data_IF_493652292803
#
_entry.id   IF_493652292803
#
_cell.length_a   1.000
_cell.length_b   1.000
_cell.length_c   1.000
_cell.angle_alpha   90.00
_cell.angle_beta   90.00
_cell.angle_gamma   90.00
#
_symmetry.space_group_name_H-M   'P 1'
#
loop_
_entity.id
_entity.type
_entity.pdbx_description
1 polymer ?
#
# COMPACT_ATOMS: atom_id res chain seq x y z
N UNK A 1 8.32 -44.62 70.22
CA UNK A 1 9.43 -45.24 71.03
C UNK A 1 10.59 -46.00 70.22
N UNK A 2 11.85 -44.87 70.99
CA UNK A 2 13.14 -45.47 70.17
C UNK A 2 13.44 -46.53 71.11
N UNK A 3 13.86 -48.15 69.96
CA UNK A 3 14.29 -48.97 71.27
C UNK A 3 15.14 -48.73 72.23
N UNK A 4 16.08 -47.59 72.06
CA UNK A 4 17.18 -47.30 73.34
C UNK A 4 16.41 -47.03 74.49
N UNK A 5 15.41 -46.39 74.39
CA UNK A 5 14.34 -46.06 75.79
C UNK A 5 13.90 -47.73 76.55
N UNK A 6 13.47 -48.53 75.63
CA UNK A 6 12.76 -49.55 75.84
C UNK A 6 13.97 -50.52 76.53
N UNK A 7 14.73 -50.06 75.60
CA UNK A 7 16.21 -51.28 76.09
C UNK A 7 16.92 -50.24 77.85
N UNK A 8 16.59 -49.48 77.67
CA UNK A 8 17.32 -48.88 78.60
C UNK A 8 15.95 -49.12 80.11
N UNK A 9 15.12 -48.84 79.81
CA UNK A 9 13.57 -49.49 81.01
C UNK A 9 13.78 -50.95 81.39
N UNK A 10 14.11 -51.85 80.64
CA UNK A 10 14.43 -53.55 81.27
C UNK A 10 15.52 -53.37 82.09
N UNK A 11 16.62 -53.06 81.47
CA UNK A 11 17.97 -52.95 82.33
C UNK A 11 17.98 -52.26 83.74
N UNK A 12 16.84 -51.25 83.34
CA UNK A 12 16.80 -50.54 85.08
C UNK A 12 15.82 -51.40 86.18
N UNK A 13 14.88 -52.22 84.79
CA UNK A 13 13.79 -52.84 85.63
C UNK A 13 14.55 -54.40 86.41
N UNK A 14 15.49 -54.99 85.80
CA UNK A 14 16.25 -56.28 85.78
C UNK A 14 17.42 -55.79 87.14
N UNK A 15 18.06 -54.09 87.19
CA UNK A 15 18.67 -53.64 88.52
C UNK A 15 18.30 -53.95 89.77
N UNK A 16 16.57 -53.38 89.54
CA UNK A 16 15.58 -53.07 90.95
C UNK A 16 15.66 -54.71 91.45
N UNK A 17 15.24 -55.46 90.45
CA UNK A 17 14.58 -56.89 90.87
C UNK A 17 16.23 -57.77 91.28
N UNK A 18 17.20 -57.37 90.88
CA UNK A 18 18.62 -57.93 91.13
C UNK A 18 18.39 -57.47 92.89
N UNK A 19 18.22 -56.06 92.74
CA UNK A 19 18.65 -55.31 94.30
C UNK A 19 17.60 -55.43 95.34
N UNK A 20 16.19 -56.35 94.82
CA UNK A 20 15.31 -56.27 95.79
C UNK A 20 15.81 -57.92 95.95
N UNK A 21 16.13 -58.92 94.98
CA UNK A 21 16.54 -60.28 95.49
C UNK A 21 17.81 -60.63 96.51
N UNK A 22 18.94 -59.71 95.97
CA UNK A 22 20.28 -59.52 96.95
C UNK A 22 19.75 -59.29 98.56
N UNK A 23 18.96 -58.14 98.40
CA UNK A 23 18.55 -57.53 99.88
C UNK A 23 17.25 -57.66 100.32
N UNK A 24 16.82 -58.83 99.71
CA UNK A 24 15.37 -59.10 100.77
C UNK A 24 15.51 -60.14 101.53
N UNK A 25 14.84 -60.23 103.13
CA UNK A 25 14.48 -60.88 103.92
C UNK A 25 13.78 -61.90 103.25
N UNK A 26 14.10 -62.97 103.58
CA UNK A 26 13.23 -64.29 103.43
C UNK A 26 13.13 -64.92 104.34
N UNK A 27 11.47 -64.92 104.75
CA UNK A 27 10.81 -65.78 105.81
C UNK A 27 10.86 -67.17 105.69
N UNK A 28 11.40 -67.65 106.84
CA UNK A 28 11.42 -69.49 106.92
C UNK A 28 9.95 -69.43 108.18
N UNK A 29 9.82 -70.65 108.45
CA UNK A 29 8.33 -70.96 109.39
C UNK A 29 9.12 -70.46 110.69
N UNK A 30 10.12 -70.56 111.05
CA UNK A 30 10.56 -69.83 112.41
C UNK A 30 11.34 -68.32 112.67
N UNK A 31 12.15 -67.96 111.67
CA UNK A 31 12.81 -66.92 111.52
C UNK A 31 12.82 -66.12 110.18
N UNK A 32 13.21 -64.66 110.15
CA UNK A 32 14.06 -64.45 108.73
C UNK A 32 15.08 -64.60 108.55
N UNK A 33 15.66 -64.28 106.84
CA UNK A 33 17.02 -64.76 106.55
C UNK A 33 17.09 -63.54 105.83
N UNK A 34 18.46 -63.02 105.97
CA UNK A 34 19.07 -61.94 104.95
C UNK A 34 20.46 -63.16 104.57
N UNK A 35 20.74 -63.66 102.96
CA UNK A 35 21.63 -63.95 102.59
C UNK A 35 22.37 -65.34 103.44
N UNK A 36 21.15 -66.36 104.05
CA UNK A 36 21.51 -67.22 104.58
C UNK A 36 22.29 -67.17 106.00
N UNK A 37 21.57 -65.86 106.80
CA UNK A 37 21.65 -65.69 108.00
C UNK A 37 20.74 -65.83 108.46
N UNK A 38 20.58 -66.16 109.74
CA UNK A 38 19.35 -66.41 110.28
C UNK A 38 19.55 -64.73 111.22
N UNK A 39 18.39 -64.18 110.96
CA UNK A 39 18.07 -63.39 111.95
C UNK A 39 16.98 -63.68 112.74
N UNK A 40 16.94 -63.60 114.09
CA UNK A 40 16.07 -64.00 115.22
C UNK A 40 15.52 -62.64 115.98
N UNK A 41 14.49 -62.75 116.64
CA UNK A 41 13.28 -61.79 117.19
C UNK A 41 13.14 -60.23 116.51
N UNK A 42 13.16 -60.61 115.12
CA UNK A 42 12.35 -59.56 114.25
C UNK A 42 10.73 -59.56 114.92
N UNK A 43 10.58 -58.41 115.33
CA UNK A 43 9.06 -57.74 115.45
C UNK A 43 8.24 -58.54 114.22
N UNK A 44 6.93 -58.78 114.89
CA UNK A 44 5.24 -59.09 114.13
C UNK A 44 5.30 -58.23 113.12
N UNK A 45 4.70 -58.03 112.11
CA UNK A 45 4.70 -56.95 111.64
C UNK A 45 3.46 -56.12 112.64
N UNK A 46 3.20 -54.80 112.63
CA UNK A 46 1.89 -54.39 113.65
C UNK A 46 0.51 -54.57 113.06
N UNK A 47 0.33 -54.35 112.27
CA UNK A 47 -0.54 -54.38 110.79
C UNK A 47 -0.56 -54.33 109.62
N UNK A 48 -1.61 -55.51 109.28
CA UNK A 48 -1.68 -56.22 107.87
C UNK A 48 -0.85 -55.36 106.97
N UNK A 49 -1.56 -53.98 106.74
CA UNK A 49 -0.98 -53.27 105.77
C UNK A 49 0.57 -52.51 106.08
N UNK A 50 1.45 -52.88 107.16
CA UNK A 50 2.54 -52.90 106.90
C UNK A 50 3.42 -53.49 105.83
N UNK A 51 4.56 -52.73 105.54
CA UNK A 51 5.03 -52.80 103.70
C UNK A 51 6.43 -54.24 104.73
N UNK A 52 6.61 -54.24 105.70
CA UNK A 52 7.19 -55.52 106.08
C UNK A 52 6.28 -57.07 105.95
N UNK A 53 4.98 -57.00 105.64
CA UNK A 53 4.08 -57.85 105.37
C UNK A 53 4.23 -58.10 104.10
N UNK A 54 4.73 -59.37 103.49
CA UNK A 54 4.62 -60.13 102.17
C UNK A 54 3.45 -60.26 101.13
N UNK A 55 2.68 -60.85 102.70
CA UNK A 55 1.30 -60.81 101.59
C UNK A 55 0.19 -59.65 101.12
N UNK A 56 0.46 -58.19 102.07
CA UNK A 56 -0.04 -57.21 101.65
C UNK A 56 0.89 -56.61 100.10
N UNK A 57 1.78 -56.47 100.24
CA UNK A 57 3.04 -55.80 99.67
C UNK A 57 2.56 -56.87 97.76
N UNK A 58 2.63 -58.47 97.95
CA UNK A 58 2.43 -58.97 97.00
C UNK A 58 0.77 -59.02 96.41
N UNK A 59 0.36 -58.21 97.14
CA UNK A 59 -1.53 -57.96 96.45
C UNK A 59 -1.32 -56.76 96.14
N UNK A 60 -0.89 -55.99 96.83
CA UNK A 60 -0.89 -54.82 96.12
C UNK A 60 -0.20 -53.96 95.04
N UNK A 61 0.86 -54.97 94.97
CA UNK A 61 1.67 -55.08 93.70
C UNK A 61 0.94 -55.65 92.37
N UNK A 62 0.48 -56.97 92.67
CA UNK A 62 -0.69 -57.86 91.72
C UNK A 62 -1.76 -56.73 91.51
N UNK A 63 -2.51 -56.15 92.25
CA UNK A 63 -3.47 -54.89 91.43
C UNK A 63 -3.12 -54.28 90.92
N UNK A 64 -1.70 -53.71 91.79
CA UNK A 64 -1.18 -52.53 90.72
C UNK A 64 -0.92 -53.06 88.93
N UNK A 65 -0.57 -54.18 88.86
CA UNK A 65 -0.01 -54.92 87.96
C UNK A 65 -1.08 -54.88 86.81
N UNK A 66 -2.96 -54.99 87.51
CA UNK A 66 -3.62 -55.51 86.66
C UNK A 66 -4.00 -54.45 86.10
N UNK A 67 -4.33 -53.32 86.95
CA UNK A 67 -5.21 -51.89 86.82
C UNK A 67 -3.60 -51.21 85.14
N UNK A 68 -2.42 -51.45 85.67
CA UNK A 68 -1.56 -50.99 84.38
C UNK A 68 -1.69 -52.07 83.34
N UNK A 69 -2.32 -53.23 83.38
CA UNK A 69 -2.23 -54.39 82.07
C UNK A 69 -3.88 -53.79 81.61
N UNK A 70 -4.75 -53.59 82.13
CA UNK A 70 -5.52 -52.90 81.46
C UNK A 70 -5.86 -52.00 80.93
N UNK A 71 -5.52 -50.84 81.59
CA UNK A 71 -5.08 -49.30 80.84
C UNK A 71 -4.35 -49.80 79.77
N UNK A 72 -3.19 -50.54 79.69
CA UNK A 72 -2.29 -51.36 78.03
C UNK A 72 -3.38 -51.49 77.00
N UNK A 73 -4.18 -52.34 77.47
CA UNK A 73 -4.79 -52.93 76.37
C UNK A 73 -5.93 -52.15 76.41
N UNK A 74 -6.39 -50.90 76.94
CA UNK A 74 -7.06 -49.82 76.28
C UNK A 74 -6.30 -49.13 75.47
N UNK A 75 -5.12 -48.51 75.68
CA UNK A 75 -4.40 -47.67 74.97
C UNK A 75 -4.40 -48.37 73.25
N UNK A 76 -4.01 -49.79 73.37
CA UNK A 76 -4.10 -51.15 72.31
C UNK A 76 -4.93 -50.93 71.64
N UNK A 77 -6.02 -51.12 72.22
CA UNK A 77 -7.58 -50.64 71.41
C UNK A 77 -7.50 -49.75 70.76
N UNK A 78 -7.34 -48.71 71.40
CA UNK A 78 -7.45 -47.10 70.54
C UNK A 78 -6.42 -46.75 69.72
N UNK A 79 -5.05 -47.14 69.78
CA UNK A 79 -4.44 -47.16 68.67
C UNK A 79 -4.24 -48.05 67.67
N UNK A 80 -5.46 -49.32 67.73
CA UNK A 80 -5.96 -49.96 66.91
C UNK A 80 -6.67 -49.13 65.85
N UNK A 81 -7.41 -48.41 66.77
CA UNK A 81 -8.73 -47.39 65.91
C UNK A 81 -8.19 -46.51 65.17
N UNK A 82 -6.82 -45.48 65.85
CA UNK A 82 -6.38 -44.58 65.27
C UNK A 82 -5.51 -45.11 64.14
N UNK A 83 -5.41 -46.07 64.21
CA UNK A 83 -4.54 -46.56 62.42
C UNK A 83 -5.53 -47.37 61.48
N UNK A 84 -6.86 -47.65 62.14
CA UNK A 84 -7.62 -47.96 60.79
C UNK A 84 -7.95 -46.36 60.13
N UNK A 85 -8.32 -45.06 61.62
CA UNK A 85 -8.36 -44.24 60.47
C UNK A 85 -7.05 -43.83 59.69
N UNK A 86 -6.20 -43.95 60.11
CA UNK A 86 -5.10 -43.63 59.13
C UNK A 86 -4.97 -44.32 57.83
N UNK A 87 -4.97 -45.67 57.77
CA UNK A 87 -5.25 -45.51 56.71
C UNK A 87 -6.25 -45.72 55.60
N UNK A 88 -7.58 -45.31 56.03
CA UNK A 88 -8.45 -44.77 56.00
C UNK A 88 -8.55 -43.51 54.74
N UNK A 89 -8.27 -42.41 55.90
CA UNK A 89 -7.74 -41.08 55.03
C UNK A 89 -6.47 -41.23 53.97
N UNK A 90 -5.79 -42.35 54.38
CA UNK A 90 -4.46 -42.45 53.23
C UNK A 90 -5.29 -42.97 52.00
N UNK A 91 -5.98 -43.93 51.76
CA UNK A 91 -7.06 -44.28 50.76
C UNK A 91 -7.83 -42.93 50.22
N UNK A 92 -8.29 -41.63 50.95
CA UNK A 92 -9.73 -40.85 50.40
C UNK A 92 -8.48 -40.18 49.84
N UNK A 93 -7.26 -39.57 50.23
CA UNK A 93 -6.19 -39.37 49.58
C UNK A 93 -5.08 -39.41 48.70
N UNK A 94 -5.33 -41.10 48.24
CA UNK A 94 -5.20 -41.15 46.80
C UNK A 94 -6.44 -41.29 45.63
N UNK A 95 -7.08 -41.54 46.42
CA UNK A 95 -8.79 -40.92 45.40
C UNK A 95 -8.54 -40.33 44.64
N UNK A 96 -8.91 -38.83 45.83
CA UNK A 96 -8.75 -37.50 45.83
C UNK A 96 -7.53 -37.30 44.82
N UNK A 97 -6.57 -37.76 44.99
CA UNK A 97 -5.00 -37.35 43.73
C UNK A 97 -5.18 -37.83 42.89
N UNK A 98 -6.43 -39.07 42.51
CA UNK A 98 -6.78 -39.57 41.51
C UNK A 98 -7.70 -38.58 40.89
N UNK A 99 -8.89 -38.41 41.13
CA UNK A 99 -9.88 -37.42 40.62
C UNK A 99 -8.98 -36.09 40.30
N UNK A 100 -8.16 -35.53 41.10
CA UNK A 100 -7.40 -34.22 40.29
C UNK A 100 -6.45 -34.49 39.29
N UNK A 101 -5.70 -35.50 39.28
CA UNK A 101 -5.29 -36.15 38.01
C UNK A 101 -5.87 -36.12 36.74
N UNK A 102 -7.15 -36.31 36.75
CA UNK A 102 -8.02 -36.64 35.46
C UNK A 102 -8.83 -35.12 35.63
N UNK A 103 -9.70 -34.29 36.42
CA UNK A 103 -10.05 -33.03 36.59
C UNK A 103 -8.87 -32.40 35.87
N UNK A 104 -7.52 -32.01 36.31
CA UNK A 104 -6.51 -31.41 35.58
C UNK A 104 -5.75 -31.53 33.86
N UNK A 105 -6.72 -32.63 33.81
CA UNK A 105 -6.75 -32.64 32.09
C UNK A 105 -7.47 -31.45 31.25
N UNK A 106 -7.22 -29.97 31.75
CA UNK A 106 -6.94 -28.90 31.24
C UNK A 106 -6.87 -29.13 29.48
N UNK A 107 -6.06 -30.03 29.56
CA UNK A 107 -5.43 -30.56 28.28
C UNK A 107 -6.64 -31.09 27.44
N UNK A 108 -7.47 -31.81 27.85
CA UNK A 108 -8.60 -32.38 26.94
C UNK A 108 -9.40 -30.95 26.49
N UNK A 109 -10.10 -30.29 27.56
CA UNK A 109 -10.98 -28.86 27.72
C UNK A 109 -10.25 -27.67 26.50
N UNK A 110 -8.85 -27.68 26.78
CA UNK A 110 -8.07 -26.92 25.72
C UNK A 110 -7.99 -27.29 24.19
N UNK A 111 -8.18 -28.74 24.43
CA UNK A 111 -8.04 -29.23 23.24
C UNK A 111 -9.27 -29.41 22.24
N UNK A 112 -10.47 -29.38 22.99
CA UNK A 112 -12.07 -29.32 22.74
C UNK A 112 -12.31 -28.07 22.45
N UNK A 113 -11.51 -27.07 22.90
CA UNK A 113 -11.85 -25.35 22.82
C UNK A 113 -10.88 -24.78 21.61
N UNK A 114 -10.01 -25.39 21.21
CA UNK A 114 -9.35 -25.58 20.56
C UNK A 114 -9.56 -26.06 19.06
N UNK A 115 -9.73 -26.81 18.77
CA UNK A 115 -10.73 -28.13 17.85
C UNK A 115 -11.89 -27.02 17.86
N UNK A 116 -12.94 -26.91 18.81
CA UNK A 116 -14.00 -26.78 18.08
C UNK A 116 -14.34 -25.38 17.65
N UNK A 117 -13.45 -24.34 18.12
CA UNK A 117 -13.41 -23.47 17.98
C UNK A 117 -12.76 -22.97 16.64
N UNK A 118 -11.40 -23.71 16.32
CA UNK A 118 -11.05 -23.76 15.15
C UNK A 118 -11.48 -24.01 14.15
N UNK A 119 -12.70 -25.30 14.26
CA UNK A 119 -13.67 -25.63 13.45
C UNK A 119 -15.06 -24.82 13.31
N UNK A 120 -15.34 -23.98 13.93
CA UNK A 120 -16.55 -22.92 14.11
C UNK A 120 -15.76 -21.97 13.20
N UNK A 121 -14.56 -21.21 13.22
CA UNK A 121 -13.70 -20.19 12.54
C UNK A 121 -13.53 -20.98 11.13
N UNK A 122 -13.03 -21.89 10.91
CA UNK A 122 -12.73 -22.38 9.63
C UNK A 122 -14.41 -22.53 8.74
N UNK A 123 -15.51 -23.25 9.33
CA UNK A 123 -16.92 -23.03 8.82
C UNK A 123 -17.02 -21.74 8.39
N UNK A 124 -16.71 -20.98 9.19
CA UNK A 124 -17.23 -19.57 8.88
C UNK A 124 -16.70 -18.84 7.34
N UNK A 125 -15.45 -18.83 7.95
CA UNK A 125 -14.41 -18.47 6.86
C UNK A 125 -14.58 -19.45 5.50
N UNK A 126 -15.12 -20.38 5.54
CA UNK A 126 -15.78 -21.19 4.20
C UNK A 126 -17.21 -20.81 3.61
N UNK A 127 -17.70 -20.52 4.01
CA UNK A 127 -19.08 -20.06 3.86
C UNK A 127 -18.81 -18.91 3.34
N UNK A 128 -18.12 -17.85 4.09
CA UNK A 128 -18.05 -16.42 3.45
C UNK A 128 -17.15 -16.62 2.25
N UNK A 129 -15.96 -17.61 2.03
CA UNK A 129 -15.74 -17.86 0.47
C UNK A 129 -15.94 -17.93 -0.34
N UNK A 130 -17.06 -18.68 0.12
CA UNK A 130 -18.10 -19.57 -1.01
C UNK A 130 -19.29 -18.36 -1.62
N UNK A 131 -19.47 -17.70 -0.58
CA UNK A 131 -19.93 -16.23 -1.01
C UNK A 131 -19.63 -15.49 -1.75
N UNK A 132 -18.55 -15.24 -1.01
CA UNK A 132 -17.58 -13.84 -2.44
C UNK A 132 -17.08 -15.16 -3.86
N UNK A 133 -17.01 -15.83 -3.81
CA UNK A 133 -17.11 -16.95 -4.91
C UNK A 133 -17.90 -16.96 -6.04
N UNK A 134 -18.88 -16.73 -5.14
CA UNK A 134 -20.64 -16.92 -5.74
C UNK A 134 -20.66 -14.88 -6.70
N UNK A 135 -20.10 -13.73 -5.89
CA UNK A 135 -20.55 -12.97 -5.90
C UNK A 135 -19.35 -12.81 -7.37
N UNK A 136 -18.69 -13.02 -7.45
CA UNK A 136 -17.16 -12.95 -7.94
C UNK A 136 -17.68 -13.94 -9.52
N UNK A 137 -18.18 -14.82 -9.29
CA UNK A 137 -18.76 -15.64 -10.72
C UNK A 137 -19.79 -14.68 -11.30
N UNK A 138 -21.23 -13.70 -10.88
CA UNK A 138 -21.85 -12.91 -10.80
C UNK A 138 -21.15 -11.87 -12.09
N UNK A 139 -20.19 -11.02 -11.13
CA UNK A 139 -20.16 -10.25 -11.67
C UNK A 139 -18.98 -10.61 -12.86
N UNK A 140 -18.44 -11.40 -13.23
CA UNK A 140 -17.55 -11.90 -14.45
C UNK A 140 -18.45 -12.35 -15.48
N UNK A 141 -19.84 -12.96 -15.17
CA UNK A 141 -21.17 -13.21 -16.17
C UNK A 141 -21.76 -11.49 -16.96
N UNK A 142 -21.84 -10.96 -16.00
CA UNK A 142 -21.96 -9.52 -15.95
C UNK A 142 -21.09 -8.73 -16.76
N UNK A 143 -19.87 -9.11 -16.62
CA UNK A 143 -18.23 -8.41 -17.77
C UNK A 143 -19.09 -9.21 -19.16
N UNK A 144 -18.54 -10.41 -19.02
CA UNK A 144 -19.06 -11.06 -20.21
C UNK A 144 -19.80 -10.62 -21.30
N UNK A 145 -20.63 -10.33 -20.64
CA UNK A 145 -22.18 -10.08 -21.87
C UNK A 145 -21.84 -8.39 -21.74
N UNK A 146 -21.31 -7.22 -21.19
CA UNK A 146 -20.22 -6.09 -21.36
C UNK A 146 -19.66 -6.64 -22.81
N UNK A 147 -18.85 -7.22 -22.84
CA UNK A 147 -18.08 -7.36 -23.34
C UNK A 147 -18.09 -7.88 -25.14
N UNK A 148 -19.44 -8.67 -24.53
CA UNK A 148 -19.82 -9.18 -26.15
C UNK A 148 -21.13 -8.10 -26.68
N UNK A 149 -21.34 -7.00 -26.32
CA UNK A 149 -22.47 -5.58 -26.54
C UNK A 149 -21.43 -5.05 -26.94
N UNK A 150 -19.80 -4.49 -26.18
CA UNK A 150 -19.06 -3.57 -26.90
C UNK A 150 -18.51 -4.26 -28.21
N UNK A 151 -18.28 -5.71 -28.40
CA UNK A 151 -17.83 -6.01 -29.54
C UNK A 151 -19.03 -5.99 -30.70
N UNK A 152 -20.29 -6.06 -30.62
CA UNK A 152 -21.45 -5.66 -31.25
C UNK A 152 -21.04 -4.34 -31.48
N UNK A 153 -21.14 -3.50 -30.58
CA UNK A 153 -21.12 -1.87 -31.18
C UNK A 153 -19.93 -1.55 -31.97
N UNK A 154 -18.68 -1.84 -31.75
CA UNK A 154 -17.35 -2.16 -32.35
C UNK A 154 -17.49 -2.25 -33.56
N UNK A 155 -17.95 -3.66 -34.14
CA UNK A 155 -18.21 -4.18 -35.33
C UNK A 155 -19.52 -3.14 -36.20
N UNK A 156 -20.33 -2.82 -35.67
CA UNK A 156 -21.47 -1.58 -36.44
C UNK A 156 -20.61 -0.18 -36.48
N UNK A 157 -19.99 0.51 -35.31
CA UNK A 157 -19.72 1.53 -36.08
C UNK A 157 -17.91 1.39 -37.05
N UNK A 158 -17.55 0.35 -36.89
CA UNK A 158 -16.66 0.12 -37.98
C UNK A 158 -17.21 -0.08 -39.37
N UNK A 159 -18.41 -1.09 -39.46
CA UNK A 159 -19.45 -0.76 -40.62
C UNK A 159 -20.14 0.17 -41.08
N UNK A 160 -20.46 1.07 -40.10
CA UNK A 160 -21.08 2.74 -40.84
C UNK A 160 -19.61 3.66 -41.23
N UNK A 161 -18.61 3.24 -40.20
CA UNK A 161 -17.36 4.39 -40.77
C UNK A 161 -17.29 3.94 -42.60
N UNK A 162 -16.93 2.73 -42.55
CA UNK A 162 -16.31 2.01 -43.91
C UNK A 162 -17.53 2.27 -44.83
N UNK A 163 -18.73 2.04 -44.46
CA UNK A 163 -19.69 2.45 -45.23
C UNK A 163 -19.65 3.57 -45.92
N UNK A 164 -19.75 5.04 -44.82
CA UNK A 164 -19.52 6.74 -45.47
C UNK A 164 -18.30 6.69 -45.82
N UNK A 165 -16.96 6.12 -45.65
CA UNK A 165 -15.73 6.18 -46.59
C UNK A 165 -15.93 5.98 -47.65
N UNK A 166 -16.44 4.96 -47.99
CA UNK A 166 -17.01 4.46 -49.31
C UNK A 166 -17.83 5.18 -50.29
N UNK A 167 -19.41 5.58 -49.59
CA UNK A 167 -19.50 6.89 -50.26
C UNK A 167 -19.25 8.31 -50.82
N UNK A 168 -18.17 8.57 -49.58
CA UNK A 168 -17.31 9.68 -49.60
C UNK A 168 -16.44 9.47 -50.89
N UNK A 169 -15.42 8.23 -51.30
CA UNK A 169 -14.33 7.96 -51.97
C UNK A 169 -15.31 8.33 -53.32
N UNK A 170 -16.78 7.46 -53.48
CA UNK A 170 -17.36 7.74 -54.86
C UNK A 170 -17.61 9.48 -55.15
N UNK A 171 -17.79 9.87 -54.40
CA UNK A 171 -18.16 11.04 -54.37
C UNK A 171 -17.34 11.91 -55.19
N UNK A 172 -15.84 11.70 -54.48
CA UNK A 172 -14.92 12.64 -54.90
C UNK A 172 -14.68 12.11 -56.39
N UNK A 173 -14.29 10.78 -56.79
CA UNK A 173 -14.43 10.35 -57.75
C UNK A 173 -15.25 10.69 -58.85
N UNK A 174 -16.63 10.72 -58.52
CA UNK A 174 -17.38 11.55 -60.22
C UNK A 174 -17.35 13.41 -59.98
N UNK A 175 -16.68 13.63 -59.07
CA UNK A 175 -16.49 15.29 -59.19
C UNK A 175 -14.87 15.17 -59.65
N UNK A 176 -14.48 14.36 -59.71
CA UNK A 176 -12.89 14.65 -60.84
C UNK A 176 -12.74 14.02 -62.03
N UNK A 177 -13.67 13.02 -62.06
CA UNK A 177 -14.36 12.77 -63.59
C UNK A 177 -15.03 13.68 -63.91
N UNK A 178 -15.70 14.65 -63.41
CA UNK A 178 -16.55 15.96 -64.09
C UNK A 178 -15.52 16.66 -64.49
N UNK A 179 -14.71 17.10 -63.17
CA UNK A 179 -13.59 17.91 -64.15
C UNK A 179 -12.93 17.83 -64.87
N UNK A 180 -12.46 16.74 -64.83
CA UNK A 180 -11.47 15.73 -66.06
C UNK A 180 -12.34 16.28 -67.53
N UNK A 181 -13.60 15.97 -67.37
CA UNK A 181 -14.25 16.01 -69.03
C UNK A 181 -14.24 17.95 -69.31
N UNK A 182 -15.01 18.74 -67.93
CA UNK A 182 -14.68 20.09 -68.28
C UNK A 182 -13.11 20.85 -68.73
N UNK A 183 -12.31 20.13 -68.49
CA UNK A 183 -10.96 20.41 -68.75
C UNK A 183 -10.91 20.11 -69.89
N UNK A 184 -11.07 19.16 -70.45
CA UNK A 184 -11.03 18.19 -71.72
C UNK A 184 -11.80 18.92 -73.27
N UNK A 185 -13.30 19.87 -72.75
CA UNK A 185 -13.74 20.40 -73.82
C UNK A 185 -13.14 21.64 -73.45
N UNK A 186 -12.78 22.09 -72.82
CA UNK A 186 -11.92 23.51 -72.62
C UNK A 186 -10.65 23.22 -73.58
N UNK A 187 -9.72 22.25 -73.17
CA UNK A 187 -8.84 21.96 -74.17
C UNK A 187 -9.16 21.79 -75.74
N UNK A 188 -10.32 21.06 -75.70
CA UNK A 188 -10.89 21.03 -77.39
C UNK A 188 -11.09 22.27 -78.02
N UNK A 189 -12.20 22.75 -76.99
CA UNK A 189 -12.66 24.59 -77.37
C UNK A 189 -11.17 25.36 -78.08
N UNK A 190 -9.86 25.84 -77.19
CA UNK A 190 -9.04 26.09 -77.18
C UNK A 190 -8.15 25.68 -78.72
N UNK A 191 -8.24 24.04 -78.90
CA UNK A 191 -7.32 23.69 -80.35
C UNK A 191 -8.39 23.77 -81.50
N UNK A 192 -9.87 24.30 -81.06
CA UNK A 192 -10.92 24.60 -82.44
C UNK A 192 -10.57 26.42 -82.89
N UNK A 193 -10.65 26.94 -81.74
CA UNK A 193 -10.20 28.47 -82.05
C UNK A 193 -8.83 28.56 -82.70
N UNK A 194 -7.44 28.22 -81.75
CA UNK A 194 -6.48 27.98 -82.90
C UNK A 194 -6.77 27.80 -83.73
N UNK A 195 -7.15 26.56 -84.28
CA UNK A 195 -7.24 26.25 -86.22
C UNK A 195 -8.30 27.04 -86.32
N UNK A 196 -9.37 27.84 -86.20
CA UNK A 196 -9.85 28.87 -87.14
C UNK A 196 -9.06 30.02 -87.44
N UNK A 197 -8.42 30.25 -86.30
CA UNK A 197 -7.75 31.16 -86.43
C UNK A 197 -6.41 31.29 -87.38
N UNK A 198 -5.77 29.83 -87.50
CA UNK A 198 -5.08 29.68 -88.82
C UNK A 198 -5.40 29.98 -89.91
N UNK A 199 -6.97 29.26 -90.14
CA UNK A 199 -7.44 29.21 -91.55
C UNK A 199 -8.43 30.76 -91.50
N UNK A 200 -8.50 31.08 -90.94
CA UNK A 200 -8.62 33.14 -90.86
C UNK A 200 -7.11 34.12 -91.40
N UNK A 201 -6.15 33.74 -90.55
CA UNK A 201 -5.06 34.32 -91.08
C UNK A 201 -4.51 33.50 -91.90
N UNK A 202 -4.66 33.27 -93.24
CA UNK A 202 -4.23 32.44 -94.71
C UNK A 202 -2.90 33.76 -94.56
N UNK A 203 -2.02 33.27 -94.83
CA UNK A 203 -0.72 33.86 -95.34
C UNK A 203 -1.11 34.35 -96.68
N UNK A 204 -1.82 33.65 -97.39
CA UNK A 204 -2.32 34.38 -99.24
C UNK A 204 -3.12 35.31 -98.52
N UNK A 205 -4.17 36.02 -97.70
CA UNK A 205 -4.59 36.62 -97.71
C UNK A 205 -3.72 38.74 -97.25
N UNK A 206 -2.87 38.20 -96.46
CA UNK A 206 -2.20 39.08 -95.98
C UNK A 206 -1.14 39.23 -97.29
N UNK A 207 -0.72 37.80 -97.38
CA UNK A 207 0.17 38.21 -98.82
C UNK A 207 -0.35 38.74 -100.43
N UNK A 208 -1.75 38.51 -100.53
CA UNK A 208 -2.40 39.70 -101.70
C UNK A 208 -2.44 40.98 -101.43
N UNK A 209 -3.05 41.40 -99.95
CA UNK A 209 -2.96 42.43 -99.58
C UNK A 209 -2.03 43.45 -99.73
N UNK A 210 -0.59 43.20 -99.63
CA UNK A 210 0.78 43.54 -99.33
C UNK A 210 1.48 43.52 -101.07
N UNK A 211 0.69 42.62 -101.64
CA UNK A 211 1.64 42.35 -103.37
C UNK A 211 0.59 44.17 -104.32
N UNK A 212 -0.31 43.96 -103.56
CA UNK A 212 -1.32 45.34 -105.08
C UNK A 212 -0.79 46.56 -104.53
N UNK A 213 -1.27 46.63 -102.83
CA UNK A 213 -1.41 47.75 -102.32
C UNK A 213 0.29 49.06 -102.31
N UNK A 214 1.26 48.03 -101.69
CA UNK A 214 2.73 48.61 -101.79
C UNK A 214 3.62 49.16 -102.77
N UNK A 215 2.75 48.19 -103.88
CA UNK A 215 3.62 48.46 -105.21
C UNK A 215 3.11 49.38 -105.72
N UNK A 216 1.92 50.01 -105.62
CA UNK A 216 1.51 51.09 -106.50
C UNK A 216 1.96 52.53 -106.05
N UNK A 217 2.12 52.49 -104.60
CA UNK A 217 2.64 53.74 -103.82
C UNK A 217 4.07 54.04 -103.82
N UNK A 218 4.92 52.86 -104.21
CA UNK A 218 6.32 52.99 -104.12
C UNK A 218 6.51 53.74 -106.12
N UNK A 219 5.58 53.14 -106.38
CA UNK A 219 5.77 53.30 -108.22
C UNK A 219 5.52 54.96 -108.82
N UNK A 220 4.90 55.26 -107.95
CA UNK A 220 4.01 56.55 -107.95
C UNK A 220 5.03 57.38 -107.50
N UNK A 221 5.83 57.16 -106.44
CA UNK A 221 6.55 58.00 -105.68
C UNK A 221 7.92 58.13 -106.41
N UNK A 222 8.59 57.27 -107.00
CA UNK A 222 9.54 57.33 -107.84
C UNK A 222 9.52 57.99 -109.35
N UNK A 223 8.45 57.94 -109.44
CA UNK A 223 8.25 58.58 -111.00
C UNK A 223 7.99 60.29 -110.87
N UNK A 224 7.62 60.77 -109.73
CA UNK A 224 7.35 62.24 -109.79
C UNK A 224 8.84 63.00 -109.08
N UNK A 225 9.55 62.24 -109.15
CA UNK A 225 10.90 63.02 -108.16
C UNK A 225 11.99 63.00 -109.00
N UNK A 226 11.85 62.89 -110.40
CA UNK A 226 12.76 62.74 -111.61
C UNK A 226 12.05 64.28 -113.12
N UNK A 227 11.38 64.95 -112.49
CA UNK A 227 11.29 66.08 -113.67
C UNK A 227 11.63 67.62 -112.53
N UNK A 228 12.63 68.38 -113.11
CA UNK A 228 12.16 69.95 -113.65
C UNK A 228 12.63 70.82 -111.70
N UNK A 229 14.12 70.52 -111.12
CA UNK A 229 14.31 71.48 -110.60
C UNK A 229 14.68 73.14 -111.66
N UNK A 230 13.85 74.07 -111.28
CA UNK A 230 14.27 75.45 -111.65
C UNK A 230 13.27 76.26 -111.23
N UNK A 231 13.80 76.88 -110.25
CA UNK A 231 13.12 78.69 -110.06
C UNK A 231 11.75 79.29 -109.09
N UNK A 232 12.37 79.63 -108.39
CA UNK A 232 11.44 81.15 -107.51
C UNK A 232 9.57 80.88 -107.54
N UNK A 233 9.65 80.39 -106.09
CA UNK A 233 8.76 81.23 -105.37
C UNK A 233 9.02 80.65 -103.86
N UNK A 234 10.08 80.45 -102.99
CA UNK A 234 10.49 81.67 -102.21
C UNK A 234 8.88 82.06 -101.66
N UNK A 235 9.16 81.54 -100.09
CA UNK A 235 9.04 82.48 -99.24
C UNK A 235 7.76 83.29 -98.69
N UNK A 236 6.72 82.78 -99.03
CA UNK A 236 5.00 83.66 -98.47
C UNK A 236 4.42 82.49 -97.85
N UNK A 237 4.52 81.48 -97.93
CA UNK A 237 3.66 80.59 -96.92
C UNK A 237 4.25 80.07 -95.24
N UNK A 238 5.67 80.72 -95.19
CA UNK A 238 6.52 80.15 -93.78
C UNK A 238 6.12 81.02 -92.71
N UNK A 239 4.82 81.80 -92.67
CA UNK A 239 4.96 82.76 -91.64
C UNK A 239 3.20 82.40 -91.39
N UNK A 240 2.60 81.68 -91.34
CA UNK A 240 1.05 81.11 -91.08
C UNK A 240 1.01 79.85 -90.32
N UNK A 241 1.77 79.05 -90.04
CA UNK A 241 1.50 77.69 -89.49
C UNK A 241 2.28 77.82 -87.99
N UNK A 242 2.50 78.88 -87.72
CA UNK A 242 3.52 78.95 -86.25
C UNK A 242 2.89 79.56 -85.36
N UNK A 243 1.20 79.98 -85.59
CA UNK A 243 0.34 80.58 -84.89
C UNK A 243 -0.64 79.73 -83.67
N UNK A 244 -0.66 79.08 -84.61
CA UNK A 244 -1.35 77.92 -83.75
C UNK A 244 -0.94 76.59 -83.03
N UNK A 245 0.07 76.41 -82.97
CA UNK A 245 0.12 75.18 -82.04
C UNK A 245 0.91 75.40 -80.67
N UNK A 246 0.80 76.83 -80.52
CA UNK A 246 1.19 76.98 -78.99
C UNK A 246 0.13 77.60 -78.22
N UNK A 247 -1.17 77.38 -78.39
CA UNK A 247 -2.24 77.44 -77.35
C UNK A 247 -2.96 76.34 -76.88
N UNK A 248 -2.38 75.25 -77.47
CA UNK A 248 -2.71 73.74 -75.95
C UNK A 248 -1.64 72.68 -75.72
N UNK A 249 -0.77 74.11 -74.86
CA UNK A 249 -0.04 73.25 -74.17
C UNK A 249 -0.70 73.90 -72.41
N UNK A 250 -2.08 72.94 -71.78
CA UNK A 250 -2.24 73.68 -70.99
C UNK A 250 -2.68 72.06 -70.23
N UNK A 251 -2.67 71.74 -69.02
CA UNK A 251 -2.68 70.47 -68.12
C UNK A 251 -1.89 69.42 -68.33
N UNK A 252 -0.57 69.75 -68.41
CA UNK A 252 0.24 69.55 -66.65
C UNK A 252 0.09 68.30 -66.54
N UNK A 253 1.18 67.87 -65.98
CA UNK A 253 2.02 66.59 -65.20
C UNK A 253 1.01 66.20 -63.63
N UNK A 254 1.61 65.33 -63.20
CA UNK A 254 1.44 64.72 -62.55
C UNK A 254 1.71 63.18 -62.56
N UNK A 255 3.52 62.77 -62.11
CA UNK A 255 4.15 62.97 -60.63
C UNK A 255 3.13 61.76 -59.98
N UNK A 256 3.70 60.80 -59.67
CA UNK A 256 4.52 59.83 -58.70
C UNK A 256 4.16 60.18 -57.38
N UNK A 257 3.95 59.03 -56.49
CA UNK A 257 4.16 58.58 -55.12
C UNK A 257 2.53 59.09 -54.30
N UNK A 258 2.70 57.66 -53.40
CA UNK A 258 2.16 57.53 -52.40
C UNK A 258 2.58 56.63 -51.95
N UNK A 259 3.54 56.56 -51.14
CA UNK A 259 4.37 55.99 -49.71
C UNK A 259 3.65 55.89 -48.65
N UNK A 260 2.87 55.10 -48.27
CA UNK A 260 2.65 55.05 -47.02
C UNK A 260 3.21 53.51 -45.87
N UNK A 261 3.94 53.81 -45.48
CA UNK A 261 4.60 53.33 -44.16
C UNK A 261 4.38 52.32 -43.81
N UNK A 262 5.04 51.06 -43.70
CA UNK A 262 5.63 50.22 -43.03
C UNK A 262 5.29 50.32 -41.23
N UNK A 263 4.55 49.88 -40.37
CA UNK A 263 5.06 49.20 -39.10
C UNK A 263 4.14 48.52 -38.33
N UNK A 264 4.35 47.09 -37.54
CA UNK A 264 3.81 46.23 -36.64
C UNK A 264 4.08 44.86 -37.20
N UNK A 265 5.19 44.20 -36.88
CA UNK A 265 5.43 43.05 -36.69
C UNK A 265 4.56 41.81 -37.06
N UNK A 266 5.53 40.90 -37.65
CA UNK A 266 5.46 39.54 -37.43
C UNK A 266 4.85 38.92 -35.83
N UNK A 267 4.05 38.01 -36.08
CA UNK A 267 4.05 36.69 -34.86
C UNK A 267 2.26 37.12 -34.44
N UNK A 268 1.47 35.96 -35.69
CA UNK A 268 0.45 35.58 -34.94
C UNK A 268 0.67 34.57 -35.11
N UNK A 269 1.26 33.84 -33.77
CA UNK A 269 1.46 32.36 -33.15
C UNK A 269 2.02 32.68 -32.05
N UNK A 270 1.68 32.72 -31.45
CA UNK A 270 2.09 32.36 -29.49
C UNK A 270 1.23 33.20 -28.52
N UNK A 271 0.06 32.59 -28.37
CA UNK A 271 -0.69 33.29 -26.88
C UNK A 271 -0.32 31.72 -26.23
N UNK A 272 1.19 31.36 -26.05
CA UNK A 272 1.27 30.16 -24.80
C UNK A 272 1.21 31.35 -23.90
N UNK A 273 0.46 30.76 -23.11
CA UNK A 273 0.83 31.55 -21.29
C UNK A 273 1.56 31.29 -21.32
N UNK A 274 2.95 31.89 -20.78
CA UNK A 274 3.85 31.70 -20.02
C UNK A 274 3.74 31.17 -19.02
N UNK A 275 4.65 29.29 -18.69
CA UNK A 275 4.08 29.11 -17.09
C UNK A 275 4.84 30.02 -15.84
N UNK A 276 4.13 30.59 -14.77
CA UNK A 276 3.97 31.18 -14.29
C UNK A 276 5.74 30.70 -13.43
N UNK A 277 6.63 31.56 -13.19
CA UNK A 277 8.12 31.28 -12.27
C UNK A 277 7.75 30.38 -11.14
N UNK A 278 8.72 29.17 -11.26
CA UNK A 278 8.99 27.74 -10.71
C UNK A 278 8.92 28.20 -9.29
N UNK A 279 8.28 27.79 -8.17
CA UNK A 279 9.04 27.82 -7.07
C UNK A 279 10.26 27.19 -5.84
N UNK A 280 10.15 25.94 -6.08
CA UNK A 280 10.86 25.08 -6.46
C UNK A 280 11.93 24.35 -7.45
N UNK A 281 12.93 24.49 -6.61
CA UNK A 281 14.41 24.20 -7.53
C UNK A 281 14.46 22.57 -7.59
N UNK A 282 15.20 22.35 -8.71
CA UNK A 282 15.57 20.74 -8.38
C UNK A 282 16.53 20.45 -7.67
N UNK A 283 16.47 19.45 -6.85
CA UNK A 283 16.84 18.78 -5.39
C UNK A 283 16.37 19.45 -4.25
N UNK A 284 15.37 20.28 -4.08
CA UNK A 284 14.74 21.05 -3.42
C UNK A 284 14.16 20.00 -2.37
N UNK A 285 14.13 19.29 -1.24
CA UNK A 285 13.39 18.55 0.27
C UNK A 285 12.21 19.46 0.17
N UNK A 286 11.02 18.37 -0.06
CA UNK A 286 9.39 18.72 -0.20
C UNK A 286 8.47 17.77 0.78
N UNK A 287 7.56 17.99 0.80
CA UNK A 287 6.57 17.28 1.53
C UNK A 287 5.18 17.33 1.16
N UNK A 288 4.45 16.17 0.77
CA UNK A 288 3.06 16.00 -0.28
C UNK A 288 2.09 16.41 0.63
N UNK A 289 1.13 17.33 0.28
CA UNK A 289 -0.22 17.30 0.86
C UNK A 289 -0.93 15.85 0.77
N UNK A 290 -1.40 15.38 1.95
CA UNK A 290 -2.20 14.40 2.46
C UNK A 290 -3.69 14.46 2.05
N UNK A 291 -4.34 13.47 1.54
CA UNK A 291 -5.47 13.53 0.59
C UNK A 291 -6.47 13.26 1.93
N UNK A 292 -7.24 14.29 2.40
CA UNK A 292 -7.92 13.81 3.75
C UNK A 292 -8.80 13.27 3.44
N UNK A 293 -9.66 12.39 4.60
CA UNK A 293 -10.94 11.74 4.55
C UNK A 293 -11.93 12.53 5.19
N UNK A 294 -13.42 12.54 5.16
CA UNK A 294 -14.67 13.16 5.65
C UNK A 294 -14.39 12.74 7.34
N UNK A 295 -13.59 12.53 7.82
CA UNK A 295 -13.30 11.97 8.99
C UNK A 295 -11.80 12.01 9.95
N UNK A 296 -11.17 12.75 9.25
CA UNK A 296 -9.38 12.92 9.77
C UNK A 296 -9.84 14.78 10.77
N UNK A 297 -9.47 14.06 11.74
CA UNK A 297 -9.61 15.46 12.74
C UNK A 297 -8.60 16.39 12.51
N UNK A 298 -9.42 17.34 12.52
CA UNK A 298 -8.27 19.06 12.61
C UNK A 298 -7.09 19.06 12.80
N UNK A 299 -6.57 18.34 14.21
CA UNK A 299 -5.07 18.40 14.44
C UNK A 299 -4.68 17.07 14.11
N UNK A 300 -4.61 16.52 13.26
CA UNK A 300 -3.57 15.95 12.21
C UNK A 300 -3.23 16.83 11.34
N UNK A 301 -1.62 16.77 11.00
CA UNK A 301 -0.63 17.01 9.82
C UNK A 301 -1.31 17.26 8.48
N UNK A 302 -1.25 18.24 8.10
CA UNK A 302 -1.70 18.09 6.44
C UNK A 302 -0.80 17.84 5.17
N UNK A 303 0.63 17.09 6.35
CA UNK A 303 1.64 16.94 5.06
C UNK A 303 1.66 15.52 5.20
N UNK A 304 3.06 14.81 4.09
CA UNK A 304 3.19 13.61 4.65
C UNK A 304 4.42 13.76 5.62
N UNK A 305 4.22 12.15 6.45
CA UNK A 305 5.74 12.53 7.34
C UNK A 305 7.16 12.56 6.55
N UNK A 306 6.62 11.68 5.40
CA UNK A 306 8.43 11.19 4.34
C UNK A 306 8.32 12.38 3.87
N UNK A 307 9.88 12.50 3.38
CA UNK A 307 10.14 14.00 2.54
C UNK A 307 10.49 13.52 1.00
N UNK A 308 10.65 13.82 0.13
CA UNK A 308 10.86 13.74 -1.38
C UNK A 308 11.75 14.89 -1.72
N UNK A 309 12.32 14.44 -2.75
CA UNK A 309 13.53 15.56 -3.40
C UNK A 309 12.47 15.97 -5.16
N UNK A 310 12.99 17.09 -5.06
CA UNK A 310 12.73 17.66 -6.84
C UNK A 310 13.46 16.71 -7.73
N UNK A 311 13.14 16.48 -8.73
CA UNK A 311 13.65 15.87 -9.73
C UNK A 311 13.67 16.38 -10.95
N UNK A 312 12.56 17.06 -11.89
CA UNK A 312 12.32 17.46 -12.80
C UNK A 312 11.36 19.05 -12.96
N UNK A 313 11.34 19.97 -13.51
CA UNK A 313 10.17 20.75 -13.11
C UNK A 313 9.43 20.73 -14.83
N UNK A 314 8.50 20.27 -15.06
CA UNK A 314 7.76 20.28 -15.83
C UNK A 314 7.13 22.08 -16.24
N UNK A 315 7.26 22.46 -17.23
CA UNK A 315 6.78 23.72 -17.80
C UNK A 315 5.40 23.79 -18.14
N UNK A 316 4.42 23.02 -18.05
CA UNK A 316 2.48 23.15 -18.31
C UNK A 316 2.12 24.58 -17.38
N UNK A 317 0.69 24.53 -17.76
CA UNK A 317 -0.05 25.36 -17.08
C UNK A 317 -1.22 25.27 -16.53
N UNK A 318 -0.77 24.79 -14.90
CA UNK A 318 -0.28 25.57 -14.24
C UNK A 318 1.39 24.11 -14.41
N UNK A 319 2.17 24.53 -13.70
CA UNK A 319 3.42 23.89 -13.51
C UNK A 319 3.03 23.01 -12.74
N UNK A 320 3.97 21.47 -12.90
CA UNK A 320 4.15 20.44 -12.03
C UNK A 320 5.49 19.88 -12.15
N UNK A 321 6.19 18.67 -10.79
CA UNK A 321 7.20 18.48 -10.48
C UNK A 321 6.93 16.79 -10.41
N UNK A 322 8.03 16.61 -10.91
CA UNK A 322 8.36 15.15 -10.39
C UNK A 322 9.00 14.94 -9.43
N UNK A 323 8.90 13.78 -8.29
CA UNK A 323 9.34 13.64 -7.12
C UNK A 323 10.27 12.32 -7.70
N UNK A 324 11.05 12.14 -6.44
CA UNK A 324 11.86 10.56 -6.19
C UNK A 324 11.77 10.66 -4.63
N UNK A 325 11.42 9.51 -4.15
CA UNK A 325 12.08 8.95 -2.41
C UNK A 325 13.48 9.38 -2.11
N UNK A 326 13.85 9.05 -0.55
CA UNK A 326 15.03 9.30 -0.40
C UNK A 326 16.03 8.07 -0.95
N UNK A 327 15.43 6.77 -1.56
CA UNK A 327 16.19 6.05 -2.31
C UNK A 327 16.57 6.19 -3.49
N UNK A 328 15.87 7.23 -4.17
CA UNK A 328 16.48 7.72 -5.11
C UNK A 328 15.37 7.21 -6.28
N UNK A 329 14.25 6.13 -5.82
CA UNK A 329 13.05 6.08 -6.90
C UNK A 329 12.09 7.37 -7.50
N UNK A 330 11.68 7.29 -8.03
CA UNK A 330 10.68 8.31 -9.19
C UNK A 330 9.18 7.41 -8.28
N UNK A 331 8.71 8.89 -7.69
CA UNK A 331 7.36 8.70 -7.60
C UNK A 331 6.00 8.79 -8.80
N UNK A 332 5.71 7.87 -8.48
CA UNK A 332 3.99 7.80 -9.31
C UNK A 332 3.38 8.95 -9.63
N UNK A 333 3.05 9.60 -10.72
CA UNK A 333 3.23 11.12 -11.08
C UNK A 333 3.06 12.31 -11.31
N UNK A 334 2.19 13.32 -11.20
CA UNK A 334 2.94 14.40 -11.38
C UNK A 334 2.06 15.48 -10.03
N UNK A 335 3.08 16.51 -9.25
CA UNK A 335 2.64 17.48 -8.55
C UNK A 335 1.99 18.41 -9.02
N UNK A 336 0.94 18.84 -8.59
CA UNK A 336 1.14 20.16 -8.49
C UNK A 336 1.55 20.96 -7.80
N UNK A 337 1.93 22.21 -7.60
CA UNK A 337 3.19 23.43 -6.50
C UNK A 337 2.33 23.53 -5.23
N UNK A 338 0.93 23.83 -5.43
CA UNK A 338 -0.06 23.80 -3.94
C UNK A 338 -0.01 22.68 -3.18
N UNK A 339 0.41 21.37 -3.98
CA UNK A 339 0.19 19.74 -3.05
C UNK A 339 1.78 19.64 -2.34
N UNK A 340 2.90 20.84 -2.24
CA UNK A 340 4.39 20.74 -2.34
C UNK A 340 4.28 21.39 -0.76
N UNK A 341 5.23 21.40 0.08
CA UNK A 341 5.77 21.86 0.93
C UNK A 341 7.33 21.90 0.68
N UNK A 342 7.86 23.14 1.04
CA UNK A 342 9.34 23.08 1.17
C UNK A 342 9.73 22.65 2.73
N UNK A 343 10.56 21.97 3.10
CA UNK A 343 11.28 21.13 4.17
C UNK A 343 12.12 22.20 4.59
N UNK A 344 12.83 22.91 5.26
CA UNK A 344 13.60 23.37 6.16
C UNK A 344 14.84 22.59 6.43
N UNK A 345 14.36 21.77 7.48
CA UNK A 345 15.28 20.82 8.18
C UNK A 345 15.12 19.49 7.37
N UNK A 346 15.22 18.62 6.85
CA UNK A 346 15.73 17.62 6.01
C UNK A 346 16.11 16.39 6.68
N UNK A 347 17.04 17.15 7.51
CA UNK A 347 17.95 15.58 8.41
C UNK A 347 17.00 15.74 9.79
N UNK A 348 15.91 16.11 10.32
CA UNK A 348 14.87 16.27 11.72
C UNK A 348 14.31 14.59 11.29
N UNK A 349 13.80 13.58 11.74
CA UNK A 349 13.28 12.50 11.18
C UNK A 349 12.59 11.79 12.72
N UNK A 350 10.86 11.96 12.68
CA UNK A 350 10.48 11.66 13.85
C UNK A 350 10.21 10.51 14.40
N UNK A 351 10.45 9.78 15.50
CA UNK A 351 10.35 8.62 15.92
C UNK A 351 9.00 8.22 17.01
N UNK A 352 8.32 7.08 16.28
CA UNK A 352 7.20 6.59 16.40
C UNK A 352 7.80 5.97 17.79
N UNK A 353 8.54 4.85 17.72
CA UNK A 353 9.14 4.03 18.95
C UNK A 353 10.52 3.74 19.41
N UNK A 354 10.97 3.77 20.21
CA UNK A 354 12.43 3.01 20.24
C UNK A 354 12.28 1.98 20.29
N UNK A 355 12.80 1.03 19.81
CA UNK A 355 12.92 -0.54 19.68
C UNK A 355 14.06 -1.02 20.69
N UNK A 356 15.43 -0.59 20.53
CA UNK A 356 16.36 -0.97 21.68
C UNK A 356 17.52 0.00 21.48
N UNK A 357 17.82 0.07 23.04
CA UNK A 357 19.10 0.74 23.24
C UNK A 357 20.32 0.23 23.50
N UNK A 358 21.45 0.57 22.96
CA UNK A 358 22.71 -0.23 23.20
C UNK A 358 23.98 0.59 23.54
N UNK A 359 24.37 1.08 24.51
CA UNK A 359 25.40 2.27 25.06
C UNK A 359 24.41 3.61 24.29
N UNK A 360 25.26 4.52 23.50
CA UNK A 360 24.73 5.66 22.64
C UNK A 360 24.14 5.76 21.76
N UNK A 361 24.13 4.27 21.06
CA UNK A 361 22.85 3.89 19.58
C UNK A 361 21.64 3.29 20.25
N UNK A 362 20.88 3.79 19.46
CA UNK A 362 18.80 3.47 19.75
C UNK A 362 18.68 3.49 18.07
N UNK A 363 18.17 1.96 18.16
CA UNK A 363 17.22 1.07 17.49
C UNK A 363 16.01 1.98 17.36
N UNK A 364 15.41 2.66 16.42
CA UNK A 364 13.83 3.06 16.55
C UNK A 364 13.34 2.70 15.15
N UNK A 365 12.13 3.08 15.51
CA UNK A 365 10.69 2.35 14.86
C UNK A 365 10.61 4.58 14.16
N UNK A 366 10.57 4.73 13.16
CA UNK A 366 10.58 6.19 12.64
C UNK A 366 8.56 6.10 12.14
N UNK A 367 8.17 6.98 12.34
CA UNK A 367 7.03 7.54 12.41
C UNK A 367 6.69 7.68 10.94
N UNK A 368 5.84 6.98 10.27
CA UNK A 368 4.94 6.71 8.88
C UNK A 368 5.68 5.96 8.11
N UNK A 369 6.92 5.55 8.26
CA UNK A 369 7.72 4.75 7.38
C UNK A 369 6.99 3.29 7.55
N UNK A 370 6.23 2.95 6.45
CA UNK A 370 5.40 1.63 6.24
C UNK A 370 6.16 0.61 5.62
N UNK A 371 7.15 0.30 5.95
CA UNK A 371 7.92 -1.25 5.87
C UNK A 371 6.78 -2.38 5.51
#
# INVERSE_FOLDING_TARGET
MRRDEIEKSRSSTETLRNYVYNNGLCLNPDHYDAKKRKIEHMAAPEFDTDAVNKSYVERTLRDKRNEIEESCEMIRRDMGKVQRNVEEIQRLIRDVTARMKNVVTNATLEKSFETTGRDMIVRALRDTQKDISNAVEKVRNNVEEVSKSVSALSMKVSNEIQHDVTDLRQQMHNIATKEMLETNEIQRGVTDLRQQMNNMVTKETLEKSFKTTGRDIIVRALQDMQKDNISNDVEKVRNNVEKVSKSVRAYTNLHVSNEIHRDVTARRCSHVKIAAPTRFKIGDPVRISKFKTIFEKGYTSNWSTEIFYTVKTQRMNPATYLLKDYQGKPIAGRFYERQLQRVSNPDVYLVEKILRKRGNKVYVKWLGQFT
#
